data_IF_375597569115
#
_entry.id   IF_375597569115
#
_cell.length_a   1.000
_cell.length_b   1.000
_cell.length_c   1.000
_cell.angle_alpha   90.00
_cell.angle_beta   90.00
_cell.angle_gamma   90.00
#
_symmetry.space_group_name_H-M   'P 1'
#
loop_
_entity.id
_entity.type
_entity.pdbx_description
1 polymer ?
#
# COMPACT_ATOMS: atom_id res chain seq x y z
N UNK A 1 -3.81 -8.60 33.06
CA UNK A 1 -4.34 -8.99 31.40
C UNK A 1 -5.39 -9.88 31.22
N UNK A 2 -5.71 -10.07 32.22
CA UNK A 2 -7.41 -11.01 32.39
C UNK A 2 -8.70 -10.05 32.14
N UNK A 3 -8.70 -8.57 32.53
CA UNK A 3 -10.14 -8.08 32.48
C UNK A 3 -10.54 -7.65 30.98
N UNK A 4 -9.62 -7.43 30.10
CA UNK A 4 -10.09 -7.12 28.98
C UNK A 4 -10.39 -8.60 28.31
N UNK A 5 -10.23 -9.60 27.61
CA UNK A 5 -10.40 -10.71 27.31
C UNK A 5 -12.15 -11.40 28.11
N UNK A 6 -12.31 -11.37 29.11
CA UNK A 6 -13.43 -11.03 29.71
C UNK A 6 -14.96 -10.47 29.36
N UNK A 7 -14.40 -9.10 29.13
CA UNK A 7 -15.09 -7.69 28.74
C UNK A 7 -15.48 -8.58 27.10
N UNK A 8 -14.22 -8.50 26.19
CA UNK A 8 -14.28 -9.35 24.78
C UNK A 8 -15.41 -10.23 24.95
N UNK A 9 -15.43 -11.32 25.62
CA UNK A 9 -16.62 -12.39 25.62
C UNK A 9 -17.32 -11.98 25.97
N UNK A 10 -17.32 -11.35 26.89
CA UNK A 10 -19.31 -10.58 27.15
C UNK A 10 -20.08 -9.92 25.56
N UNK A 11 -19.12 -9.33 25.19
CA UNK A 11 -19.42 -8.30 24.08
C UNK A 11 -19.40 -9.43 23.36
N UNK A 12 -19.19 -10.30 23.05
CA UNK A 12 -19.25 -11.32 21.83
C UNK A 12 -20.29 -12.15 22.14
N UNK A 13 -21.02 -12.56 23.19
CA UNK A 13 -21.92 -13.47 23.88
C UNK A 13 -23.08 -12.54 23.23
N UNK A 14 -23.35 -11.27 23.87
CA UNK A 14 -24.20 -10.12 23.79
C UNK A 14 -24.60 -9.72 22.31
N UNK A 15 -23.86 -10.08 21.29
CA UNK A 15 -24.07 -9.94 19.57
C UNK A 15 -24.63 -11.28 19.58
N UNK A 16 -24.31 -12.36 19.97
CA UNK A 16 -25.04 -13.83 19.67
C UNK A 16 -26.47 -13.67 20.63
N UNK A 17 -26.79 -13.12 21.16
CA UNK A 17 -27.99 -13.62 21.49
C UNK A 17 -29.51 -13.26 21.25
N UNK A 18 -29.51 -12.69 19.46
CA UNK A 18 -30.22 -12.00 19.08
C UNK A 18 -31.24 -12.00 18.19
N UNK A 19 -29.93 -11.90 16.81
CA UNK A 19 -30.25 -12.26 15.42
C UNK A 19 -29.58 -12.83 14.56
N UNK A 20 -30.15 -13.40 13.62
CA UNK A 20 -28.89 -14.19 12.68
C UNK A 20 -28.12 -12.96 11.86
N UNK A 21 -28.50 -11.77 11.63
CA UNK A 21 -27.58 -10.98 11.22
C UNK A 21 -26.14 -10.71 11.99
N UNK A 22 -26.37 -10.66 13.41
CA UNK A 22 -25.73 -11.17 14.81
C UNK A 22 -25.03 -12.57 14.40
N UNK A 23 -25.28 -13.64 14.07
CA UNK A 23 -24.59 -14.89 13.75
C UNK A 23 -23.82 -14.60 12.45
N UNK A 24 -24.45 -14.01 11.42
CA UNK A 24 -23.77 -13.80 9.85
C UNK A 24 -22.49 -12.78 10.27
N UNK A 25 -22.62 -12.31 10.96
CA UNK A 25 -21.58 -10.66 10.81
C UNK A 25 -19.94 -11.71 11.63
N UNK A 26 -20.41 -12.75 12.80
CA UNK A 26 -19.42 -13.45 13.67
C UNK A 26 -18.83 -14.61 12.61
N UNK A 27 -19.36 -14.74 11.88
CA UNK A 27 -18.86 -15.99 11.19
C UNK A 27 -17.84 -15.27 9.85
N UNK A 28 -18.45 -14.16 9.21
CA UNK A 28 -17.58 -13.49 8.26
C UNK A 28 -16.76 -12.84 9.34
N UNK A 29 -16.76 -12.21 10.27
CA UNK A 29 -15.89 -11.09 10.72
C UNK A 29 -14.34 -11.89 11.27
N UNK A 30 -15.18 -13.26 11.70
CA UNK A 30 -13.95 -14.52 12.36
C UNK A 30 -13.07 -14.78 10.60
N UNK A 31 -13.60 -14.92 9.88
CA UNK A 31 -13.51 -15.29 8.63
C UNK A 31 -12.11 -14.68 7.96
N UNK A 32 -12.76 -13.08 8.18
CA UNK A 32 -11.73 -12.00 7.79
C UNK A 32 -10.89 -12.02 8.73
N UNK A 33 -11.08 -12.08 9.94
CA UNK A 33 -9.97 -12.25 10.59
C UNK A 33 -8.81 -13.15 10.00
N UNK A 34 -9.24 -14.41 10.37
CA UNK A 34 -8.43 -15.59 9.72
C UNK A 34 -7.79 -15.11 8.57
N UNK A 35 -8.16 -14.82 7.94
CA UNK A 35 -7.57 -14.31 6.37
C UNK A 35 -6.54 -13.33 6.29
N UNK A 36 -6.96 -12.45 7.36
CA UNK A 36 -5.92 -11.28 7.07
C UNK A 36 -4.78 -11.34 8.55
N UNK A 37 -5.41 -12.34 8.97
CA UNK A 37 -3.78 -11.98 10.73
C UNK A 37 -2.45 -12.26 10.16
N UNK A 38 -2.21 -13.49 9.41
CA UNK A 38 -1.01 -13.60 8.78
C UNK A 38 -0.71 -12.51 8.13
N UNK A 39 -1.09 -11.61 7.20
CA UNK A 39 -0.89 -10.75 6.61
C UNK A 39 -1.03 -9.58 6.86
N UNK A 40 -1.32 -8.96 8.21
CA UNK A 40 -1.32 -7.89 8.66
C UNK A 40 -0.19 -6.82 9.25
N UNK A 41 1.07 -7.36 9.24
CA UNK A 41 2.10 -6.84 9.22
C UNK A 41 2.41 -6.05 8.13
N UNK A 42 2.04 -6.93 6.61
CA UNK A 42 2.16 -6.74 4.92
C UNK A 42 1.31 -5.23 5.05
N UNK A 43 0.16 -5.70 5.40
CA UNK A 43 -0.83 -4.50 5.37
C UNK A 43 -0.34 -2.84 6.10
N UNK A 44 -0.11 -3.23 7.01
CA UNK A 44 0.05 -1.99 7.93
C UNK A 44 1.42 -1.40 7.40
N UNK A 45 2.26 -1.86 6.81
CA UNK A 45 3.91 -1.47 6.39
C UNK A 45 3.33 -0.71 5.03
N UNK A 46 2.19 -1.33 3.71
CA UNK A 46 1.80 -0.53 2.17
C UNK A 46 1.22 0.40 2.90
N UNK A 47 -0.25 1.04 3.92
CA UNK A 47 -0.87 1.81 4.11
C UNK A 47 0.76 2.61 4.71
N UNK A 48 1.28 2.34 5.19
CA UNK A 48 1.95 3.27 6.26
C UNK A 48 3.55 4.03 4.87
N UNK A 49 3.48 3.39 4.00
CA UNK A 49 4.50 4.07 2.57
C UNK A 49 3.41 4.88 2.05
N UNK A 50 2.13 4.01 1.23
CA UNK A 50 1.32 5.00 1.12
C UNK A 50 1.01 6.62 2.29
N UNK A 51 1.08 6.19 2.71
CA UNK A 51 0.85 7.26 4.39
C UNK A 51 1.56 8.42 4.13
N UNK A 52 3.00 8.14 3.54
CA UNK A 52 4.15 8.96 3.95
C UNK A 52 4.22 9.47 2.54
N UNK A 53 4.21 8.76 1.23
CA UNK A 53 4.21 9.20 0.07
C UNK A 53 3.14 10.14 -0.25
N UNK A 54 1.81 10.15 0.33
CA UNK A 54 0.85 11.42 0.56
C UNK A 54 1.47 12.66 1.31
N UNK A 55 1.99 12.55 2.58
CA UNK A 55 3.12 13.88 2.82
C UNK A 55 3.48 14.34 2.15
N UNK A 56 4.48 13.12 1.36
CA UNK A 56 5.50 14.48 0.95
C UNK A 56 5.13 15.09 -0.80
N UNK A 57 3.97 14.02 -1.07
CA UNK A 57 2.90 14.81 -2.40
C UNK A 57 2.30 16.12 -2.05
N UNK A 58 2.07 16.53 -0.89
CA UNK A 58 1.23 16.92 -0.51
C UNK A 58 2.28 18.30 -0.12
N UNK A 59 3.72 18.26 0.37
CA UNK A 59 5.02 19.34 0.68
C UNK A 59 5.05 19.61 -1.07
N UNK A 60 5.95 19.00 -2.02
CA UNK A 60 6.05 19.20 -3.13
C UNK A 60 4.95 19.70 -3.69
N UNK A 61 3.57 20.16 -3.75
CA UNK A 61 2.35 20.62 -4.45
C UNK A 61 2.65 22.09 -3.86
N UNK A 62 3.11 22.21 -1.94
CA UNK A 62 2.86 23.31 -1.38
C UNK A 62 3.60 24.11 -1.87
N UNK A 63 5.34 23.42 -2.27
CA UNK A 63 6.40 24.54 -2.65
C UNK A 63 6.13 24.72 -4.31
N UNK A 64 5.63 24.22 -5.05
CA UNK A 64 5.29 24.25 -6.41
C UNK A 64 4.32 25.42 -6.30
N UNK A 65 3.56 25.90 -5.23
CA UNK A 65 2.40 26.81 -5.28
C UNK A 65 1.31 26.00 -6.06
N UNK A 66 1.38 24.91 -6.29
CA UNK A 66 -0.09 24.17 -6.60
C UNK A 66 -1.34 24.53 -5.95
N UNK A 67 -2.71 24.77 -6.44
CA UNK A 67 -3.52 24.82 -5.53
C UNK A 67 -4.14 23.41 -5.15
N UNK A 68 -3.71 23.10 -3.96
CA UNK A 68 -4.01 22.16 -3.28
C UNK A 68 -5.69 21.79 -3.20
N UNK A 69 -6.21 20.89 -4.34
CA UNK A 69 -7.73 19.87 -3.67
C UNK A 69 -7.17 19.36 -2.91
N UNK A 70 -7.40 19.35 -1.42
CA UNK A 70 -7.65 18.05 -0.12
C UNK A 70 -8.64 16.97 -0.78
N UNK A 71 -9.61 17.28 -1.56
CA UNK A 71 -10.60 15.93 -2.11
C UNK A 71 -9.84 15.78 -3.01
N UNK A 72 -9.24 16.21 -3.97
CA UNK A 72 -8.98 15.29 -5.12
C UNK A 72 -7.57 14.22 -5.18
N UNK A 73 -7.16 14.92 -3.75
CA UNK A 73 -5.25 13.99 -3.12
C UNK A 73 -5.74 12.85 -2.19
N UNK A 74 -6.98 13.14 -1.74
CA UNK A 74 -7.27 12.02 -0.70
C UNK A 74 -8.15 11.04 -1.41
N UNK A 75 -8.95 11.21 -2.31
CA UNK A 75 -9.78 10.11 -3.63
C UNK A 75 -8.81 10.10 -4.01
N UNK A 76 -7.47 10.34 -4.18
CA UNK A 76 -6.43 9.55 -5.06
C UNK A 76 -5.36 8.37 -4.17
N UNK A 77 -5.28 8.80 -3.07
CA UNK A 77 -4.59 7.93 -2.60
C UNK A 77 -5.91 6.93 -1.74
N UNK A 78 -6.86 6.88 -1.38
CA UNK A 78 -7.86 6.30 -1.38
C UNK A 78 -8.02 5.36 -2.23
N UNK A 79 -7.61 5.50 -3.65
CA UNK A 79 -8.41 4.44 -4.78
C UNK A 79 -6.96 3.68 -4.75
N UNK A 80 -5.75 4.65 -4.67
CA UNK A 80 -4.30 3.90 -4.45
C UNK A 80 -4.24 2.76 -3.63
N UNK A 81 -4.35 2.80 -2.51
CA UNK A 81 -4.98 1.86 -1.70
C UNK A 81 -6.05 0.57 -1.53
N UNK A 82 -7.09 1.09 -2.11
CA UNK A 82 -7.99 -0.02 -2.93
C UNK A 82 -7.01 -0.78 -3.65
N UNK A 83 -6.50 -0.54 -4.92
CA UNK A 83 -5.94 -1.39 -5.43
C UNK A 83 -4.90 -1.91 -4.77
N UNK A 84 -4.05 -1.34 -3.90
CA UNK A 84 -3.53 -2.06 -3.27
C UNK A 84 -3.79 -3.85 -2.30
N UNK A 85 -4.54 -3.16 -1.64
CA UNK A 85 -5.95 -4.22 -0.94
C UNK A 85 -6.54 -5.12 -1.76
N UNK A 86 -6.78 -4.90 -3.22
CA UNK A 86 -7.13 -5.53 -4.04
C UNK A 86 -6.14 -6.42 -4.21
N UNK A 87 -5.03 -6.41 -5.16
CA UNK A 87 -3.77 -7.09 -5.65
C UNK A 87 -3.42 -8.03 -4.36
N UNK A 88 -3.07 -7.29 -2.97
CA UNK A 88 -2.51 -8.59 -1.99
C UNK A 88 -3.76 -9.41 -1.75
N UNK A 89 -4.87 -9.03 -1.51
CA UNK A 89 -6.08 -10.19 -1.81
C UNK A 89 -6.41 -11.30 -2.36
N UNK A 90 -6.30 -10.55 -3.31
CA UNK A 90 -5.79 -12.10 -4.88
C UNK A 90 -4.60 -12.84 -4.73
N UNK A 91 -3.33 -12.21 -4.39
CA UNK A 91 -2.23 -12.81 -4.67
C UNK A 91 -2.40 -14.33 -3.10
N UNK A 92 -3.53 -13.34 -2.22
CA UNK A 92 -2.87 -14.15 -0.90
C UNK A 92 -4.39 -14.92 -1.16
N UNK A 93 -5.17 -14.92 -1.51
CA UNK A 93 -6.34 -16.38 -2.30
C UNK A 93 -6.02 -17.18 -3.08
N UNK A 94 -5.29 -16.64 -4.39
CA UNK A 94 -4.42 -17.88 -5.11
C UNK A 94 -3.56 -18.60 -4.80
N UNK A 95 -2.55 -17.80 -3.20
CA UNK A 95 -1.48 -18.10 -2.52
C UNK A 95 -2.35 -19.73 -1.80
N UNK A 96 -3.28 -19.74 -1.10
CA UNK A 96 -3.94 -20.26 -0.27
C UNK A 96 -4.69 -21.62 -1.37
N UNK A 97 -5.09 -21.04 -2.44
CA UNK A 97 -6.15 -21.92 -2.94
C UNK A 97 -4.67 -23.08 -3.93
N UNK A 98 -3.42 -22.78 -4.18
CA UNK A 98 -2.22 -23.55 -4.61
C UNK A 98 -1.32 -24.54 -3.60
N UNK A 99 -1.33 -23.31 -2.70
CA UNK A 99 -0.24 -24.22 -1.52
C UNK A 99 -1.15 -24.58 -0.11
N UNK A 100 -1.99 -23.79 0.58
CA UNK A 100 -2.71 -24.08 1.06
C UNK A 100 -2.20 -23.01 2.30
N UNK A 101 -2.45 -23.44 3.70
CA UNK A 101 -2.30 -22.74 4.91
C UNK A 101 -0.99 -22.43 5.15
N UNK A 102 -0.34 -23.81 4.34
CA UNK A 102 1.47 -23.85 5.05
C UNK A 102 1.65 -23.26 3.86
N UNK A 103 1.81 -23.06 3.23
CA UNK A 103 2.49 -22.06 1.95
C UNK A 103 3.13 -20.90 2.54
N UNK A 104 4.31 -20.86 1.77
CA UNK A 104 5.23 -19.76 2.59
C UNK A 104 4.76 -18.39 1.33
N UNK A 105 4.39 -17.32 2.09
CA UNK A 105 4.07 -16.20 1.72
C UNK A 105 4.88 -15.74 0.57
N UNK A 106 5.08 -16.31 -0.39
CA UNK A 106 5.65 -15.88 -1.31
C UNK A 106 4.83 -15.19 -2.87
N UNK A 107 3.93 -15.48 -3.04
CA UNK A 107 3.15 -14.50 -3.92
C UNK A 107 2.19 -13.03 -3.00
N UNK A 108 1.96 -13.04 -2.05
CA UNK A 108 1.68 -12.34 -1.35
C UNK A 108 2.45 -11.03 -0.85
N UNK A 109 3.47 -11.70 -0.46
CA UNK A 109 4.82 -11.72 0.07
C UNK A 109 5.64 -10.56 -1.04
N UNK A 110 5.88 -10.90 -2.35
CA UNK A 110 6.21 -10.68 -3.55
C UNK A 110 5.53 -9.11 -3.91
N UNK A 111 4.13 -9.51 -3.83
CA UNK A 111 2.74 -8.31 -4.03
C UNK A 111 3.44 -7.23 -3.38
N UNK A 112 3.64 -7.69 -1.95
CA UNK A 112 3.50 -6.36 -1.13
C UNK A 112 5.39 -5.91 -0.87
N UNK A 113 6.01 -6.59 -1.68
CA UNK A 113 7.37 -5.71 -2.00
C UNK A 113 7.20 -5.17 -3.10
N UNK A 114 6.75 -5.45 -4.18
CA UNK A 114 6.89 -4.60 -5.30
C UNK A 114 5.85 -3.51 -5.27
N UNK A 115 4.90 -3.42 -4.39
CA UNK A 115 4.06 -2.21 -3.99
C UNK A 115 4.74 -1.12 -2.92
N UNK A 116 5.62 -1.78 -1.84
CA UNK A 116 5.93 -0.90 -1.35
C UNK A 116 7.03 -0.39 -1.81
N UNK A 117 7.90 -1.16 -3.07
CA UNK A 117 9.46 -0.59 -3.56
C UNK A 117 8.45 0.84 -4.52
N UNK A 118 7.44 0.17 -4.96
CA UNK A 118 6.59 1.56 -5.82
C UNK A 118 6.41 2.50 -5.54
N UNK A 119 5.70 2.82 -3.63
CA UNK A 119 5.64 3.47 -2.71
C UNK A 119 6.90 4.32 -2.38
N UNK A 120 7.94 3.52 -2.31
CA UNK A 120 9.64 4.12 -1.73
C UNK A 120 9.70 4.84 -2.79
N UNK A 121 9.71 4.33 -4.05
CA UNK A 121 11.01 4.92 -5.08
C UNK A 121 9.25 6.49 -5.63
N UNK A 122 8.34 6.84 -5.25
CA UNK A 122 7.36 7.74 -5.33
C UNK A 122 7.79 8.85 -4.33
N UNK A 123 8.19 8.45 -3.01
CA UNK A 123 8.92 9.02 -1.54
C UNK A 123 9.87 9.51 -2.11
N UNK A 124 10.75 9.12 -2.64
CA UNK A 124 12.17 9.44 -3.34
C UNK A 124 12.13 10.42 -4.29
N UNK A 125 11.32 10.33 -5.20
CA UNK A 125 11.15 11.17 -6.22
C UNK A 125 10.82 12.58 -5.73
N UNK A 126 9.63 12.48 -5.07
CA UNK A 126 9.11 13.58 -4.06
C UNK A 126 10.12 14.47 -3.11
N UNK A 127 10.99 13.63 -2.30
CA UNK A 127 12.34 14.46 -1.81
C UNK A 127 13.53 14.81 -2.56
N UNK A 128 13.32 14.11 -3.81
CA UNK A 128 14.30 14.72 -4.44
C UNK A 128 13.63 16.26 -5.35
N UNK A 129 12.42 16.26 -5.56
CA UNK A 129 12.30 17.63 -5.65
C UNK A 129 12.08 18.38 -4.69
N UNK A 130 11.79 17.91 -3.24
CA UNK A 130 11.99 18.92 -2.33
C UNK A 130 13.62 19.52 -1.62
N UNK A 131 14.57 18.52 -1.84
CA UNK A 131 16.09 18.69 -1.51
C UNK A 131 16.47 17.98 -3.01
N UNK A 132 17.05 18.80 -3.91
CA UNK A 132 18.05 18.27 -5.05
C UNK A 132 18.91 17.91 -4.68
N UNK A 133 19.76 18.43 -3.48
CA UNK A 133 21.32 18.15 -3.14
C UNK A 133 21.25 16.76 -2.41
N UNK A 134 19.87 16.15 -2.40
CA UNK A 134 19.90 14.88 -1.12
C UNK A 134 20.54 13.87 -2.00
N UNK A 135 20.63 12.45 -1.31
CA UNK A 135 21.30 11.63 -1.53
C UNK A 135 20.21 10.52 -2.30
N UNK A 136 19.43 10.99 -2.34
CA UNK A 136 17.57 9.96 -2.72
C UNK A 136 18.10 9.97 -4.43
N UNK A 137 18.98 10.27 -4.84
CA UNK A 137 19.29 9.70 -6.23
C UNK A 137 19.85 8.67 -6.61
N UNK A 138 20.84 8.45 -5.78
CA UNK A 138 21.92 6.97 -5.19
C UNK A 138 21.11 6.25 -4.61
N UNK A 139 20.20 6.65 -3.77
CA UNK A 139 19.20 5.62 -2.96
C UNK A 139 18.24 5.27 -3.91
N UNK A 140 17.37 5.39 -4.34
CA UNK A 140 17.11 5.32 -6.21
C UNK A 140 17.29 4.08 -6.34
N UNK A 141 18.80 5.01 -6.79
CA UNK A 141 19.52 3.63 -7.95
C UNK A 141 19.94 2.19 -7.26
N UNK A 142 20.30 2.44 -6.10
CA UNK A 142 20.70 1.24 -5.42
C UNK A 142 19.18 0.34 -4.87
N UNK A 143 18.38 1.10 -4.37
CA UNK A 143 17.04 0.35 -4.52
C UNK A 143 16.07 -0.60 -5.87
N UNK A 144 16.58 0.19 -6.87
CA UNK A 144 16.24 -0.50 -8.15
C UNK A 144 16.80 -1.89 -8.28
N UNK A 145 18.64 -1.50 -8.19
CA UNK A 145 19.39 -2.68 -8.72
C UNK A 145 19.02 -3.64 -7.52
N UNK A 146 18.73 -3.38 -6.25
CA UNK A 146 18.01 -4.44 -5.32
C UNK A 146 16.81 -5.24 -5.34
N UNK A 147 16.03 -4.23 -5.94
CA UNK A 147 14.60 -4.79 -6.11
C UNK A 147 14.57 -6.00 -7.72
N UNK A 148 15.52 -5.45 -8.61
CA UNK A 148 15.96 -6.34 -9.54
C UNK A 148 16.63 -7.44 -9.39
N UNK A 149 17.61 -7.65 -8.70
CA UNK A 149 18.27 -8.69 -7.63
C UNK A 149 17.26 -9.62 -6.99
N UNK A 150 16.66 -9.17 -6.32
CA UNK A 150 15.75 -9.95 -5.76
C UNK A 150 14.51 -10.38 -6.39
N UNK A 151 13.79 -9.54 -7.88
CA UNK A 151 12.95 -10.12 -8.22
C UNK A 151 13.15 -10.87 -9.41
N UNK A 152 14.36 -10.30 -10.18
CA UNK A 152 14.31 -10.97 -11.25
C UNK A 152 13.94 -10.50 -12.61
N UNK A 153 12.91 -9.44 -12.20
CA UNK A 153 12.19 -8.05 -12.76
C UNK A 153 12.89 -7.44 -13.06
N UNK A 154 13.30 -6.66 -14.62
CA UNK A 154 14.14 -5.18 -14.85
C UNK A 154 12.93 -4.44 -14.55
N UNK A 155 13.28 -3.61 -13.18
CA UNK A 155 11.89 -2.42 -13.24
C UNK A 155 12.18 -1.44 -13.95
N UNK A 156 11.77 -1.01 -15.08
CA UNK A 156 11.97 0.27 -15.96
C UNK A 156 10.89 1.24 -14.99
N UNK A 157 11.57 2.06 -14.57
CA UNK A 157 11.45 3.41 -13.28
C UNK A 157 11.31 4.96 -14.60
N UNK A 158 11.21 4.57 -15.46
CA UNK A 158 11.66 4.98 -16.79
C UNK A 158 10.47 6.25 -16.55
N UNK A 159 10.54 7.67 -16.57
CA UNK A 159 10.04 9.06 -16.20
C UNK A 159 8.77 9.08 -17.41
N UNK A 160 7.68 9.24 -17.01
CA UNK A 160 6.43 9.61 -17.67
C UNK A 160 6.78 11.21 -17.75
N UNK A 161 7.46 11.69 -17.56
CA UNK A 161 7.53 13.04 -16.72
C UNK A 161 7.97 14.05 -17.47
N UNK A 162 8.72 13.54 -18.82
CA UNK A 162 9.58 14.82 -19.28
C UNK A 162 9.25 14.96 -20.35
N UNK A 163 7.76 14.66 -20.94
CA UNK A 163 7.38 14.61 -22.43
C UNK A 163 6.57 15.98 -22.93
N UNK A 164 6.06 16.50 -21.76
CA UNK A 164 5.07 17.39 -21.65
C UNK A 164 5.35 18.89 -22.26
N UNK A 165 7.10 18.93 -22.30
CA UNK A 165 7.61 20.79 -22.13
C UNK A 165 7.75 20.38 -23.84
N UNK A 166 7.52 19.54 -25.00
CA UNK A 166 7.75 19.37 -25.87
C UNK A 166 7.05 19.80 -27.52
N UNK A 167 6.04 20.20 -26.80
CA UNK A 167 4.58 20.72 -27.30
C UNK A 167 4.21 21.25 -27.44
N UNK A 168 4.90 22.80 -26.63
CA UNK A 168 4.88 24.00 -26.74
C UNK A 168 5.22 24.89 -27.31
N UNK A 169 6.50 23.96 -27.99
CA UNK A 169 7.55 24.83 -29.16
C UNK A 169 7.37 25.01 -30.37
N UNK A 170 6.11 23.97 -31.02
CA UNK A 170 5.55 23.76 -32.74
C UNK A 170 4.53 24.48 -33.08
N UNK A 171 3.76 25.20 -31.87
CA UNK A 171 2.95 26.06 -32.68
C UNK A 171 3.35 27.73 -32.64
N UNK A 172 4.63 27.39 -32.61
CA UNK A 172 4.73 29.34 -32.18
C UNK A 172 5.54 29.96 -33.66
#
# INVERSE_FOLDING_TARGET
MMPILSSIGKMFNGLSAGTWYGKVGIVVGSALTAFYSPIVALLVACFAFTAVDMFYGIKVACKQNKKIESHKGWKGTLTKLADEMVIISLARLLELAVLGEQGVFVLTGGSTVIIALTELWSILENLNTLNPDGPWKALGKFLKKKGEDYTGIEIDLNDEHTDNTKLDSIES
#
